data_IF_874972812918
#
_entry.id   IF_874972812918
#
_cell.length_a   1.000
_cell.length_b   1.000
_cell.length_c   1.000
_cell.angle_alpha   90.00
_cell.angle_beta   90.00
_cell.angle_gamma   90.00
#
_symmetry.space_group_name_H-M   'P 1'
#
loop_
_entity.id
_entity.type
_entity.pdbx_description
1 polymer ?
#
# COMPACT_ATOMS: atom_id res chain seq x y z
N UNK A 1 2.34 14.41 21.90
CA UNK A 1 1.03 14.38 21.71
C UNK A 1 1.03 13.30 19.78
N UNK A 2 1.07 12.34 19.84
CA UNK A 2 0.41 11.35 18.70
C UNK A 2 -0.71 12.42 17.71
N UNK A 3 0.00 12.65 16.80
CA UNK A 3 -1.07 13.44 15.49
C UNK A 3 -1.76 12.21 15.21
N UNK A 4 -3.04 13.04 14.96
CA UNK A 4 -4.23 12.11 15.08
C UNK A 4 -4.19 11.69 13.28
N UNK A 5 -3.50 10.64 12.89
CA UNK A 5 -3.38 10.33 11.15
C UNK A 5 -4.88 9.64 10.70
N UNK A 6 -5.73 9.31 11.47
CA UNK A 6 -6.91 8.24 11.10
C UNK A 6 -7.82 9.47 10.01
N UNK A 7 -7.81 11.20 10.09
CA UNK A 7 -8.55 11.93 9.35
C UNK A 7 -7.94 11.67 7.78
N UNK A 8 -6.06 11.30 7.74
CA UNK A 8 -5.67 11.09 6.82
C UNK A 8 -5.78 10.26 5.81
N UNK A 9 -5.74 8.53 6.69
CA UNK A 9 -6.19 7.44 6.30
C UNK A 9 -7.37 7.48 6.19
N UNK A 10 -8.64 7.77 6.38
CA UNK A 10 -9.79 8.23 5.83
C UNK A 10 -9.64 8.89 4.42
N UNK A 11 -9.06 9.75 4.55
CA UNK A 11 -9.74 10.54 3.08
C UNK A 11 -8.67 9.67 1.98
N UNK A 12 -7.41 9.29 2.22
CA UNK A 12 -6.45 8.50 1.59
C UNK A 12 -7.66 7.01 1.05
N UNK A 13 -8.69 6.63 1.69
CA UNK A 13 -9.53 5.00 1.84
C UNK A 13 -10.27 5.76 0.44
N UNK A 14 -10.81 7.42 0.50
CA UNK A 14 -11.65 7.75 -0.59
C UNK A 14 -11.35 8.00 -1.77
N UNK A 15 -9.95 8.60 -2.01
CA UNK A 15 -9.53 8.77 -3.33
C UNK A 15 -9.04 7.39 -4.24
N UNK A 16 -9.74 7.67 -5.44
CA UNK A 16 -8.97 6.64 -6.70
C UNK A 16 -7.71 6.41 -6.58
N UNK A 17 -7.17 5.20 -6.67
CA UNK A 17 -5.72 5.12 -6.92
C UNK A 17 -5.07 3.55 -7.37
N UNK A 18 -5.78 3.06 -8.64
CA UNK A 18 -5.74 2.17 -9.10
C UNK A 18 -4.68 2.38 -9.75
N UNK A 19 -3.87 0.69 -10.08
CA UNK A 19 -2.22 0.87 -10.34
C UNK A 19 -2.04 1.61 -11.78
N UNK A 20 -1.65 2.29 -11.67
CA UNK A 20 -1.38 3.36 -12.86
C UNK A 20 -1.88 4.59 -12.99
N UNK A 21 -2.61 5.08 -11.62
CA UNK A 21 -3.76 6.24 -11.49
C UNK A 21 -3.44 7.14 -10.39
N UNK A 22 -2.24 7.06 -9.85
CA UNK A 22 -2.26 7.05 -8.26
C UNK A 22 -2.17 8.68 -8.29
N UNK A 23 -2.34 9.26 -9.21
CA UNK A 23 -1.96 11.05 -8.92
C UNK A 23 -2.86 11.63 -7.43
N UNK A 24 -3.94 11.54 -6.94
CA UNK A 24 -5.09 11.74 -6.38
C UNK A 24 -4.71 11.39 -5.02
N UNK A 25 -4.21 10.16 -4.57
CA UNK A 25 -3.14 9.85 -3.33
C UNK A 25 -2.25 10.64 -3.12
N UNK A 26 -0.99 10.51 -4.39
CA UNK A 26 0.14 11.23 -4.16
C UNK A 26 -0.15 12.83 -3.86
N UNK A 27 -1.09 13.76 -4.70
CA UNK A 27 -1.45 14.84 -3.97
C UNK A 27 -1.81 15.16 -2.68
N UNK A 28 -2.63 14.10 -1.97
CA UNK A 28 -3.11 14.33 -0.71
C UNK A 28 -2.20 13.98 0.17
N UNK A 29 -0.92 13.37 -0.24
CA UNK A 29 -0.18 12.61 0.80
C UNK A 29 0.94 13.71 0.49
N UNK A 30 1.33 14.72 -0.38
CA UNK A 30 2.26 15.74 -0.95
C UNK A 30 1.74 17.23 0.21
N UNK A 31 0.64 17.51 0.00
CA UNK A 31 -0.58 17.92 1.28
C UNK A 31 -0.23 17.89 2.54
N UNK A 32 -0.29 16.46 2.71
CA UNK A 32 -0.37 15.79 4.17
C UNK A 32 1.44 15.55 5.07
N UNK A 33 2.49 15.71 4.34
CA UNK A 33 3.74 16.03 4.71
C UNK A 33 4.37 17.45 4.27
N UNK A 34 3.75 18.06 3.61
CA UNK A 34 4.36 19.49 3.37
C UNK A 34 5.13 20.24 4.18
N UNK A 35 4.38 20.17 5.72
CA UNK A 35 4.85 20.58 6.96
C UNK A 35 6.19 19.69 7.68
N UNK A 36 6.12 18.48 7.31
CA UNK A 36 7.33 17.66 7.99
C UNK A 36 8.35 16.73 7.55
N UNK A 37 8.33 17.59 6.15
CA UNK A 37 9.64 17.27 5.46
C UNK A 37 10.12 18.53 4.71
N UNK A 38 11.63 18.48 4.52
CA UNK A 38 12.45 19.30 3.87
C UNK A 38 12.19 19.55 2.77
N UNK A 39 11.81 18.44 1.68
CA UNK A 39 11.56 18.70 0.15
C UNK A 39 10.59 17.67 -0.51
N UNK A 40 10.15 17.55 -1.74
CA UNK A 40 9.39 16.58 -2.22
C UNK A 40 9.28 17.12 -3.44
N UNK A 41 9.22 15.38 -4.47
CA UNK A 41 9.32 15.74 -5.55
C UNK A 41 8.20 14.69 -6.51
N UNK A 42 7.79 14.51 -7.45
CA UNK A 42 6.91 13.27 -7.67
C UNK A 42 8.54 12.53 -8.68
N UNK A 43 8.72 11.67 -9.44
CA UNK A 43 9.60 11.40 -10.59
C UNK A 43 8.84 11.34 -11.86
N UNK A 44 9.05 10.65 -12.86
CA UNK A 44 8.86 10.30 -14.09
C UNK A 44 7.72 9.29 -13.72
N UNK A 45 7.96 8.57 -13.08
CA UNK A 45 7.18 7.18 -13.03
C UNK A 45 5.37 7.43 -12.02
N UNK A 46 5.91 8.47 -11.59
CA UNK A 46 4.74 9.39 -10.19
C UNK A 46 4.54 8.57 -9.01
N UNK A 47 6.34 8.09 -8.60
CA UNK A 47 6.36 7.88 -7.32
C UNK A 47 6.50 9.51 -6.22
N UNK A 48 5.56 9.64 -5.38
CA UNK A 48 6.14 10.89 -4.70
C UNK A 48 7.13 10.60 -3.55
N UNK A 49 8.45 11.22 -3.85
CA UNK A 49 9.71 10.94 -2.62
C UNK A 49 9.60 12.44 -2.03
N UNK A 50 8.93 12.02 -0.92
CA UNK A 50 9.99 13.11 0.57
C UNK A 50 11.38 12.76 1.02
N UNK A 51 11.74 13.93 1.58
CA UNK A 51 12.98 14.17 2.32
C UNK A 51 13.46 14.68 3.47
N UNK A 52 13.67 14.36 4.54
CA UNK A 52 13.82 14.76 5.52
C UNK A 52 15.25 14.52 5.87
N UNK A 53 15.93 15.47 6.12
CA UNK A 53 17.37 15.73 6.37
C UNK A 53 17.78 15.32 7.82
N UNK A 54 18.82 14.22 7.94
CA UNK A 54 19.71 13.99 9.31
C UNK A 54 20.16 15.18 10.10
N UNK A 55 20.88 15.16 10.71
CA UNK A 55 21.10 15.59 11.61
C UNK A 55 22.99 15.25 11.52
N UNK A 56 23.52 13.85 10.95
CA UNK A 56 24.76 13.51 10.62
C UNK A 56 25.86 14.63 9.83
N UNK A 57 27.34 13.82 9.85
CA UNK A 57 27.60 14.58 9.16
C UNK A 57 27.42 14.26 7.76
N UNK A 58 28.20 15.49 6.36
CA UNK A 58 27.95 14.77 5.01
C UNK A 58 29.25 14.33 4.78
N UNK A 59 28.85 13.41 3.31
CA UNK A 59 27.67 12.94 3.03
C UNK A 59 26.99 12.22 4.17
N UNK A 60 25.71 12.12 4.22
CA UNK A 60 24.98 11.67 4.98
C UNK A 60 24.76 9.72 4.42
N UNK A 61 24.74 8.64 4.88
CA UNK A 61 23.81 7.61 4.57
C UNK A 61 22.73 8.29 4.08
N UNK A 62 21.57 7.17 3.42
CA UNK A 62 20.17 7.13 3.37
C UNK A 62 19.52 5.99 3.66
N UNK A 63 18.31 5.76 3.97
CA UNK A 63 17.75 5.21 4.54
C UNK A 63 16.29 5.36 3.67
N UNK A 64 15.72 4.57 2.48
CA UNK A 64 14.60 4.77 2.16
C UNK A 64 13.60 3.96 3.08
N UNK A 65 12.42 4.50 2.87
CA UNK A 65 10.87 4.22 3.58
C UNK A 65 10.04 4.07 2.29
N UNK A 66 9.97 2.91 1.52
CA UNK A 66 8.68 2.75 0.58
C UNK A 66 7.45 1.79 0.83
N UNK A 67 6.40 2.59 0.22
CA UNK A 67 4.96 1.91 0.53
C UNK A 67 4.32 2.29 -0.61
N UNK A 68 3.56 1.20 -1.08
CA UNK A 68 3.07 1.70 -2.07
C UNK A 68 1.40 2.30 -2.16
N UNK A 69 1.04 3.82 -3.15
CA UNK A 69 -0.03 4.14 -3.14
C UNK A 69 -0.84 3.68 -3.83
N UNK A 70 -0.67 2.29 -4.69
CA UNK A 70 -1.91 1.52 -5.70
C UNK A 70 -2.18 0.96 -5.19
N UNK A 71 -3.51 0.80 -5.58
CA UNK A 71 -4.50 -0.27 -5.04
C UNK A 71 -5.03 -1.22 -6.29
N UNK A 72 -5.71 -2.63 -5.80
CA UNK A 72 -6.41 -2.80 -7.27
C UNK A 72 -7.90 -2.36 -7.46
N UNK A 73 -8.14 -2.77 -8.98
CA UNK A 73 -8.95 -2.11 -9.41
C UNK A 73 -9.73 -3.20 -10.89
N UNK A 74 -9.64 -1.74 -11.68
CA UNK A 74 -10.50 -2.28 -12.67
C UNK A 74 -10.11 -1.31 -14.12
N UNK A 75 -9.72 -1.96 -15.40
CA UNK A 75 -10.02 -1.13 -16.65
C UNK A 75 -11.43 -1.42 -17.27
N UNK A 76 -11.78 -0.30 -18.07
CA UNK A 76 -12.83 -0.64 -18.86
C UNK A 76 -11.98 -1.32 -20.28
N UNK A 77 -12.74 -3.27 -20.24
CA UNK A 77 -12.37 -3.42 -21.76
C UNK A 77 -13.09 -3.53 -22.66
N UNK A 78 -14.05 -3.13 -22.60
CA UNK A 78 -15.33 -2.82 -23.84
C UNK A 78 -16.80 -2.19 -23.27
N UNK A 79 -17.47 -1.84 -24.18
CA UNK A 79 -19.03 -1.20 -24.08
C UNK A 79 -20.12 -2.63 -24.58
N UNK A 80 -20.60 -2.74 -24.05
CA UNK A 80 -21.54 -3.97 -24.59
C UNK A 80 -22.80 -3.08 -24.36
N UNK A 81 -23.36 -2.70 -25.44
CA UNK A 81 -24.86 -2.22 -25.23
C UNK A 81 -24.66 -1.00 -24.58
N UNK A 82 -25.37 -0.53 -23.60
CA UNK A 82 -25.02 0.23 -22.30
C UNK A 82 -24.11 -0.11 -20.63
N UNK A 83 -23.61 -1.53 -21.20
CA UNK A 83 -22.97 -2.05 -20.05
C UNK A 83 -21.69 -1.85 -20.10
N UNK A 84 -20.48 -1.70 -18.98
CA UNK A 84 -19.14 -1.97 -19.57
C UNK A 84 -18.65 -3.57 -18.90
N UNK A 85 -17.77 -3.92 -20.00
CA UNK A 85 -17.09 -4.95 -19.32
C UNK A 85 -16.01 -4.57 -19.02
N UNK A 86 -15.60 -5.51 -18.06
CA UNK A 86 -14.08 -4.84 -17.25
C UNK A 86 -12.87 -5.82 -17.29
N UNK A 87 -11.93 -5.22 -16.82
CA UNK A 87 -10.92 -6.40 -16.62
C UNK A 87 -9.89 -5.78 -14.96
N UNK A 88 -9.66 -6.72 -14.48
CA UNK A 88 -8.71 -6.79 -13.51
C UNK A 88 -7.46 -6.17 -13.37
N UNK A 89 -7.19 -5.12 -12.39
CA UNK A 89 -5.97 -4.41 -12.93
C UNK A 89 -5.42 -5.05 -11.17
N UNK A 90 -4.47 -5.65 -10.80
CA UNK A 90 -4.05 -6.67 -9.52
C UNK A 90 -4.74 -8.12 -9.35
N UNK A 91 -4.75 -8.62 -8.51
CA UNK A 91 -5.04 -9.53 -8.14
C UNK A 91 -6.34 -9.44 -7.09
N UNK A 92 -7.14 -9.86 -7.25
CA UNK A 92 -8.23 -10.22 -6.23
C UNK A 92 -9.53 -11.15 -6.29
N UNK A 93 -10.44 -11.60 -5.54
CA UNK A 93 -11.73 -12.56 -5.54
C UNK A 93 -12.87 -12.18 -6.06
N UNK A 94 -12.98 -12.97 -7.26
CA UNK A 94 -14.17 -12.43 -8.59
C UNK A 94 -15.38 -12.43 -7.65
N UNK A 95 -14.90 -13.13 -6.06
CA UNK A 95 -16.94 -13.74 -5.14
C UNK A 95 -17.04 -12.21 -4.56
N UNK A 96 -16.07 -11.69 -4.62
CA UNK A 96 -16.62 -10.35 -3.77
C UNK A 96 -17.13 -8.77 -4.52
N UNK A 97 -17.50 -9.06 -5.62
CA UNK A 97 -17.54 -8.06 -6.60
C UNK A 97 -19.08 -7.76 -6.95
N UNK A 98 -20.07 -8.42 -6.77
CA UNK A 98 -21.37 -8.45 -7.37
C UNK A 98 -21.75 -7.49 -6.57
N UNK A 99 -22.47 -6.84 -6.78
CA UNK A 99 -23.17 -5.62 -6.24
C UNK A 99 -21.95 -4.36 -5.27
N UNK A 100 -21.05 -4.24 -5.90
CA UNK A 100 -20.12 -3.70 -5.69
C UNK A 100 -20.42 -1.71 -6.34
N UNK A 101 -20.27 -0.88 -5.29
CA UNK A 101 -19.97 0.13 -6.03
C UNK A 101 -18.59 0.51 -6.65
N UNK A 102 -18.91 0.92 -7.54
CA UNK A 102 -17.61 1.68 -8.22
C UNK A 102 -17.90 3.55 -8.84
N UNK A 103 -16.67 3.70 -9.18
CA UNK A 103 -16.30 4.92 -9.81
C UNK A 103 -15.44 4.71 -11.04
N UNK A 104 -16.29 5.05 -12.51
CA UNK A 104 -16.03 4.92 -13.71
C UNK A 104 -15.08 6.44 -14.59
N UNK A 105 -13.88 6.46 -14.08
CA UNK A 105 -13.27 7.68 -14.76
C UNK A 105 -13.13 7.92 -16.10
N UNK A 106 -14.24 8.20 -16.77
CA UNK A 106 -14.16 8.36 -17.71
C UNK A 106 -13.51 10.14 -18.78
N UNK A 107 -14.50 10.93 -19.41
CA UNK A 107 -14.27 12.12 -19.81
C UNK A 107 -15.20 13.19 -18.11
N UNK A 108 -15.55 12.47 -17.52
CA UNK A 108 -16.30 12.73 -16.35
C UNK A 108 -16.39 11.36 -15.43
N UNK A 109 -16.27 11.81 -14.22
CA UNK A 109 -16.95 10.58 -13.53
C UNK A 109 -18.35 10.10 -13.11
N UNK A 110 -18.40 8.98 -13.15
CA UNK A 110 -19.72 8.22 -13.15
C UNK A 110 -19.52 7.33 -12.13
N UNK A 111 -20.85 7.36 -11.09
CA UNK A 111 -21.06 6.12 -10.55
C UNK A 111 -21.45 5.02 -10.84
N UNK A 112 -21.27 3.67 -10.75
CA UNK A 112 -21.57 2.56 -11.30
C UNK A 112 -21.22 1.59 -10.37
N UNK A 113 -22.34 0.46 -10.59
CA UNK A 113 -22.60 -0.86 -9.85
C UNK A 113 -22.10 -2.26 -10.98
N UNK A 114 -21.19 -2.81 -9.99
CA UNK A 114 -20.32 -4.05 -10.40
C UNK A 114 -21.97 -5.03 -10.33
N UNK A 115 -22.16 -5.66 -11.64
CA UNK A 115 -23.52 -6.45 -11.99
C UNK A 115 -23.16 -8.19 -12.79
N UNK A 116 -22.97 -8.56 -11.65
CA UNK A 116 -23.27 -10.14 -12.45
C UNK A 116 -24.77 -10.49 -13.30
N UNK A 117 -24.35 -11.00 -14.48
CA UNK A 117 -25.67 -11.39 -15.28
C UNK A 117 -27.09 -12.32 -14.11
N UNK A 118 -28.00 -12.60 -14.54
CA UNK A 118 -28.57 -13.74 -14.11
C UNK A 118 -28.19 -14.95 -14.13
N UNK A 119 -28.07 -16.09 -13.09
CA UNK A 119 -27.76 -17.33 -13.72
C UNK A 119 -28.04 -17.78 -15.15
N UNK A 120 -29.50 -17.66 -15.55
CA UNK A 120 -30.10 -17.91 -16.90
C UNK A 120 -29.36 -17.24 -18.29
N UNK A 121 -28.36 -16.24 -17.82
CA UNK A 121 -28.13 -15.40 -18.93
C UNK A 121 -26.54 -16.21 -19.10
N UNK A 122 -26.13 -17.25 -18.18
CA UNK A 122 -24.74 -17.28 -17.97
C UNK A 122 -24.50 -18.69 -18.65
N UNK A 123 -23.44 -19.38 -19.61
CA UNK A 123 -22.60 -20.39 -20.13
C UNK A 123 -23.02 -21.71 -18.63
N UNK A 124 -23.19 -22.69 -19.26
CA UNK A 124 -23.87 -24.21 -18.15
C UNK A 124 -22.45 -24.22 -17.43
N UNK A 125 -21.56 -24.09 -18.37
CA UNK A 125 -19.99 -24.44 -17.80
C UNK A 125 -19.98 -23.75 -16.79
N UNK A 126 -20.66 -22.55 -16.16
CA UNK A 126 -20.40 -21.94 -14.98
C UNK A 126 -21.26 -22.09 -14.14
N UNK A 127 -22.28 -23.68 -13.80
CA UNK A 127 -23.04 -23.79 -12.81
C UNK A 127 -22.06 -24.27 -11.33
N UNK A 128 -22.47 -23.94 -10.53
CA UNK A 128 -22.47 -24.01 -9.35
C UNK A 128 -20.67 -23.27 -8.42
N UNK A 129 -20.11 -22.35 -9.83
CA UNK A 129 -18.77 -21.81 -9.69
C UNK A 129 -18.78 -20.10 -9.27
N UNK A 130 -17.86 -19.41 -8.94
CA UNK A 130 -17.87 -17.92 -9.19
C UNK A 130 -17.99 -17.93 -10.79
N UNK A 131 -18.54 -16.80 -10.68
CA UNK A 131 -18.41 -16.35 -12.22
C UNK A 131 -17.60 -14.93 -12.29
N UNK A 132 -17.06 -15.95 -13.71
CA UNK A 132 -15.52 -14.58 -13.90
C UNK A 132 -15.65 -13.36 -14.06
N UNK A 133 -14.55 -12.41 -13.58
CA UNK A 133 -14.66 -11.11 -13.86
C UNK A 133 -15.12 -10.70 -15.49
N UNK A 134 -14.57 -11.60 -16.58
CA UNK A 134 -15.04 -11.11 -17.74
C UNK A 134 -16.82 -11.24 -18.13
N UNK A 135 -17.30 -11.76 -17.14
CA UNK A 135 -19.15 -12.18 -17.25
C UNK A 135 -19.46 -10.73 -16.78
N UNK A 136 -18.60 -10.32 -15.42
CA UNK A 136 -19.43 -9.24 -14.85
C UNK A 136 -19.17 -8.06 -15.80
N UNK A 137 -20.55 -7.46 -15.57
CA UNK A 137 -20.54 -5.95 -16.09
C UNK A 137 -20.54 -4.62 -14.79
N UNK A 138 -20.43 -3.54 -15.44
CA UNK A 138 -20.23 -2.31 -14.86
C UNK A 138 -21.68 -1.65 -15.35
N UNK A 139 -22.50 -1.54 -14.53
CA UNK A 139 -23.91 -0.80 -14.65
C UNK A 139 -23.65 0.52 -14.42
N UNK A 140 -24.13 1.91 -15.37
CA UNK A 140 -23.84 3.16 -15.24
C UNK A 140 -25.53 3.91 -14.70
N UNK A 141 -26.25 2.80 -15.75
CA UNK A 141 -27.92 3.53 -15.18
C UNK A 141 -27.97 4.47 -16.22
N UNK A 142 -27.23 4.46 -17.59
CA UNK A 142 -27.28 5.58 -18.77
C UNK A 142 -27.73 5.16 -19.87
N UNK A 143 -28.01 5.46 -21.13
CA UNK A 143 -28.58 4.61 -21.84
C UNK A 143 -26.89 4.72 -23.22
N UNK A 144 -26.96 3.59 -24.00
CA UNK A 144 -25.70 3.25 -24.54
C UNK A 144 -25.51 4.05 -25.37
N UNK A 145 -25.69 5.12 -25.76
CA UNK A 145 -25.67 6.42 -26.68
C UNK A 145 -24.56 7.33 -25.62
N UNK A 146 -24.93 7.77 -24.65
CA UNK A 146 -24.71 8.34 -23.47
C UNK A 146 -23.30 7.70 -22.69
N UNK A 147 -23.09 6.46 -22.38
CA UNK A 147 -21.98 5.68 -22.01
C UNK A 147 -20.81 5.93 -23.09
N UNK A 148 -20.98 5.35 -24.25
CA UNK A 148 -20.30 5.44 -25.40
C UNK A 148 -19.24 6.92 -25.67
N UNK A 149 -20.00 8.15 -25.43
CA UNK A 149 -19.88 9.82 -25.07
C UNK A 149 -18.63 10.00 -23.91
N UNK A 150 -19.07 9.33 -22.97
CA UNK A 150 -18.65 9.40 -21.75
C UNK A 150 -17.29 8.60 -21.27
N UNK A 151 -17.68 7.13 -21.77
CA UNK A 151 -16.77 6.24 -20.99
C UNK A 151 -15.93 5.61 -22.79
N UNK A 152 -14.94 5.21 -22.30
CA UNK A 152 -13.59 4.35 -23.93
C UNK A 152 -13.25 3.47 -22.90
N UNK A 153 -12.54 2.12 -24.06
CA UNK A 153 -11.40 1.19 -23.46
C UNK A 153 -10.67 1.90 -23.06
N UNK A 154 -10.27 0.96 -22.19
CA UNK A 154 -8.88 1.74 -21.35
C UNK A 154 -9.08 2.60 -19.73
N UNK A 155 -10.34 3.47 -19.86
CA UNK A 155 -11.03 3.73 -18.27
C UNK A 155 -10.98 3.37 -17.56
N UNK A 156 -10.45 4.00 -16.25
CA UNK A 156 -9.78 3.59 -14.96
C UNK A 156 -11.90 2.83 -14.26
N UNK A 157 -11.43 2.15 -13.87
CA UNK A 157 -13.20 1.58 -12.67
C UNK A 157 -12.09 1.58 -11.68
N UNK A 158 -12.40 2.33 -10.72
CA UNK A 158 -12.19 2.22 -8.82
C UNK A 158 -13.16 1.89 -8.30
N UNK A 159 -13.47 1.40 -6.58
CA UNK A 159 -14.16 1.58 -5.93
C UNK A 159 -14.58 2.25 -5.34
N UNK A 160 -15.99 2.39 -5.06
CA UNK A 160 -16.34 3.87 -4.29
C UNK A 160 -17.05 3.80 -3.27
N UNK A 161 -16.53 2.66 -2.72
CA UNK A 161 -17.66 2.46 -1.25
C UNK A 161 -16.30 3.32 -0.18
N UNK A 162 -17.27 4.11 0.98
CA UNK A 162 -16.92 4.80 1.44
C UNK A 162 -16.73 3.67 2.86
N UNK A 163 -14.99 4.34 3.30
CA UNK A 163 -14.37 3.58 4.29
C UNK A 163 -15.80 3.86 6.16
N UNK A 164 -15.62 3.23 6.64
CA UNK A 164 -16.43 2.45 7.84
C UNK A 164 -15.83 2.28 8.98
N UNK A 165 -15.69 3.37 10.34
CA UNK A 165 -15.31 2.95 11.21
C UNK A 165 -16.27 2.25 12.53
N UNK A 166 -15.97 0.78 12.55
CA UNK A 166 -16.37 -0.55 13.54
C UNK A 166 -15.51 0.23 14.82
N UNK A 167 -16.52 -0.29 16.34
CA UNK A 167 -15.84 -0.04 17.43
C UNK A 167 -14.52 -0.10 17.85
N UNK A 168 -13.82 -0.06 18.51
CA UNK A 168 -12.32 -0.15 19.45
C UNK A 168 -11.29 0.49 17.92
N UNK A 169 -11.41 1.45 17.43
CA UNK A 169 -10.75 1.88 16.46
C UNK A 169 -10.32 0.87 15.03
N UNK A 170 -11.51 0.12 15.11
CA UNK A 170 -11.07 -0.37 13.54
C UNK A 170 -11.69 -0.33 12.64
N UNK A 171 -10.84 0.00 11.48
CA UNK A 171 -11.57 1.06 9.81
C UNK A 171 -11.65 -0.20 8.91
N UNK A 172 -12.65 -0.21 8.51
CA UNK A 172 -13.03 -0.91 7.45
C UNK A 172 -12.90 -0.57 5.77
N UNK A 173 -12.40 -0.55 5.13
CA UNK A 173 -12.18 -0.29 3.41
C UNK A 173 -12.03 -0.69 2.69
N UNK A 174 -11.85 -0.05 1.30
CA UNK A 174 -11.34 -0.83 -0.02
C UNK A 174 -9.60 0.10 0.10
N UNK A 175 -9.04 -0.60 -0.57
CA UNK A 175 -7.16 0.19 -0.74
C UNK A 175 -6.68 -0.33 0.96
N UNK A 176 -6.88 -0.44 1.46
CA UNK A 176 -5.97 -0.62 2.99
C UNK A 176 -5.00 -1.08 2.99
N UNK A 177 -4.59 -1.94 2.29
CA UNK A 177 -3.65 -2.57 0.96
C UNK A 177 -2.83 -1.46 -0.04
N UNK A 178 -2.27 -0.51 0.35
CA UNK A 178 -1.46 -0.23 1.35
C UNK A 178 -1.41 1.21 2.00
N UNK A 179 -2.47 1.50 1.97
CA UNK A 179 -2.34 2.99 2.31
C UNK A 179 -2.77 2.88 3.90
N UNK A 180 -2.84 2.15 4.18
CA UNK A 180 -2.18 2.06 5.89
C UNK A 180 -0.73 2.32 6.22
N UNK A 181 -0.12 1.47 5.53
CA UNK A 181 1.55 1.79 5.67
C UNK A 181 1.82 2.87 5.22
N UNK A 182 1.02 3.65 4.38
CA UNK A 182 1.32 5.51 3.65
C UNK A 182 1.23 6.14 5.15
N UNK A 183 -0.16 5.96 5.99
CA UNK A 183 -0.65 6.25 7.32
C UNK A 183 0.66 6.38 8.13
N UNK A 184 1.58 5.20 8.36
CA UNK A 184 2.69 4.63 9.26
C UNK A 184 3.52 5.42 8.85
N UNK A 185 4.01 5.31 7.39
CA UNK A 185 5.46 6.34 6.91
C UNK A 185 4.71 7.96 7.81
N UNK A 186 3.67 8.47 7.53
CA UNK A 186 2.91 9.59 7.39
C UNK A 186 3.26 9.77 9.61
N UNK A 187 3.12 8.86 10.44
CA UNK A 187 3.11 8.66 11.83
C UNK A 187 4.42 8.49 12.30
N UNK A 188 5.82 7.96 11.24
CA UNK A 188 7.03 8.07 11.42
C UNK A 188 7.32 9.50 10.84
N UNK A 189 7.01 10.14 10.06
CA UNK A 189 7.71 12.02 9.86
C UNK A 189 7.32 12.69 10.93
N UNK A 190 6.06 12.80 11.12
CA UNK A 190 5.70 13.61 12.33
C UNK A 190 6.13 13.20 13.84
N UNK A 191 6.30 11.60 13.78
CA UNK A 191 7.00 11.68 15.16
C UNK A 191 8.53 12.32 15.05
N UNK A 192 9.58 12.04 13.95
CA UNK A 192 10.74 13.16 13.55
C UNK A 192 10.88 13.88 13.35
N UNK A 193 9.61 14.76 13.39
CA UNK A 193 9.57 15.90 13.19
C UNK A 193 10.40 16.90 14.20
N UNK A 194 10.58 16.90 15.04
CA UNK A 194 10.94 17.22 16.41
C UNK A 194 12.12 16.57 16.94
N UNK A 195 12.81 15.29 16.09
CA UNK A 195 13.70 14.74 16.65
C UNK A 195 14.81 14.98 16.08
N UNK A 196 15.61 13.91 16.69
CA UNK A 196 17.30 13.84 16.27
C UNK A 196 17.51 12.58 15.86
N UNK A 197 17.48 12.48 14.34
CA UNK A 197 17.86 11.31 13.41
C UNK A 197 19.45 11.27 12.43
N UNK A 198 20.50 10.51 12.68
CA UNK A 198 21.45 11.09 11.62
C UNK A 198 21.47 11.02 10.35
N UNK A 199 20.93 9.80 9.51
CA UNK A 199 20.71 9.65 8.67
C UNK A 199 19.84 10.46 7.64
N UNK A 200 19.82 10.86 6.13
CA UNK A 200 18.85 11.40 5.23
C UNK A 200 17.69 10.48 5.01
N UNK A 201 16.42 10.63 5.26
CA UNK A 201 15.11 9.65 4.96
C UNK A 201 14.46 10.05 3.57
N UNK A 202 14.29 9.50 3.07
CA UNK A 202 13.46 8.75 1.21
C UNK A 202 12.45 8.37 1.86
N UNK A 203 10.96 8.99 2.10
CA UNK A 203 9.85 8.55 1.89
C UNK A 203 9.27 8.34 0.96
N UNK A 204 9.31 7.34 0.11
CA UNK A 204 8.60 6.64 -1.28
C UNK A 204 7.43 6.17 -1.12
N UNK A 205 6.56 7.13 -1.39
CA UNK A 205 5.13 6.35 -1.55
C UNK A 205 5.17 6.54 -3.48
N UNK A 206 5.17 5.30 -3.40
CA UNK A 206 5.45 4.31 -4.76
C UNK A 206 4.56 4.07 -5.39
N UNK A 207 4.44 3.91 -7.12
CA UNK A 207 3.49 3.36 -7.99
C UNK A 207 3.69 1.96 -8.51
N UNK A 208 2.19 1.40 -8.72
CA UNK A 208 2.21 0.29 -9.45
C UNK A 208 2.97 -1.23 -8.37
N UNK A 209 2.84 -1.24 -7.50
CA UNK A 209 3.02 -2.51 -6.87
C UNK A 209 2.12 -3.60 -7.43
N UNK A 210 1.31 -3.50 -7.30
CA UNK A 210 -0.40 -4.63 -7.19
C UNK A 210 0.00 -5.50 -8.61
N UNK A 211 1.07 -4.77 -9.45
CA UNK A 211 1.37 -5.56 -11.05
C UNK A 211 2.51 -5.58 -11.42
N UNK A 212 3.39 -4.83 -10.80
CA UNK A 212 5.23 -5.17 -11.45
C UNK A 212 6.21 -4.58 -9.94
N UNK A 213 5.74 -4.21 -8.86
CA UNK A 213 6.84 -3.31 -8.27
C UNK A 213 8.04 -2.30 -8.91
N UNK A 214 7.19 -1.55 -9.82
CA UNK A 214 8.41 -1.12 -11.06
C UNK A 214 8.25 0.45 -10.37
N UNK A 215 7.42 0.94 -9.19
CA UNK A 215 7.98 1.93 -8.73
C UNK A 215 9.26 2.17 -7.98
N UNK A 216 9.18 1.10 -7.03
CA UNK A 216 10.17 0.94 -5.81
C UNK A 216 11.79 0.81 -6.82
N UNK A 217 11.45 -0.09 -7.87
CA UNK A 217 12.43 -0.22 -8.63
C UNK A 217 13.28 1.36 -8.92
N UNK A 218 11.90 1.90 -9.78
CA UNK A 218 12.59 3.51 -10.21
C UNK A 218 13.45 4.22 -9.04
N UNK A 219 12.18 4.52 -8.14
CA UNK A 219 12.67 5.18 -6.77
C UNK A 219 14.59 4.79 -6.32
N UNK A 220 14.22 3.35 -6.04
CA UNK A 220 15.88 3.11 -5.52
C UNK A 220 16.95 3.01 -6.67
N UNK A 221 16.56 3.44 -8.01
CA UNK A 221 17.84 3.57 -9.27
C UNK A 221 18.09 5.30 -8.82
N UNK A 222 16.80 5.98 -9.02
CA UNK A 222 17.17 7.42 -8.53
C UNK A 222 17.77 8.06 -7.67
N UNK A 223 17.80 7.41 -6.59
CA UNK A 223 17.88 8.05 -5.10
C UNK A 223 18.96 7.24 -4.49
N UNK A 224 19.65 5.94 -5.12
CA UNK A 224 21.14 4.95 -4.68
C UNK A 224 20.60 5.12 -3.30
N UNK A 225 19.76 4.32 -1.97
CA UNK A 225 19.69 4.51 -0.41
C UNK A 225 20.73 3.25 -0.68
N UNK A 226 21.37 3.45 0.84
CA UNK A 226 22.16 3.13 1.36
C UNK A 226 21.56 1.50 2.39
N UNK A 227 19.96 1.70 2.78
CA UNK A 227 19.25 0.81 3.18
C UNK A 227 17.91 0.93 2.82
N UNK A 228 16.79 0.10 3.00
CA UNK A 228 15.50 0.71 2.99
C UNK A 228 14.70 -0.60 4.17
N UNK A 229 13.67 0.21 4.25
CA UNK A 229 12.37 -0.63 5.15
C UNK A 229 11.77 -0.40 4.20
N UNK A 230 10.46 -1.59 3.39
CA UNK A 230 9.29 -2.00 2.94
C UNK A 230 8.29 -1.83 3.88
N UNK A 231 7.54 -0.79 3.70
CA UNK A 231 5.83 -1.15 4.65
C UNK A 231 4.85 -1.90 3.83
N UNK A 232 4.47 -2.60 4.41
CA UNK A 232 3.22 -3.34 3.76
C UNK A 232 2.34 -3.85 4.97
N UNK A 233 1.32 -4.67 4.15
CA UNK A 233 0.34 -5.08 4.73
C UNK A 233 0.54 -6.62 4.97
N UNK A 234 -0.04 -7.54 6.01
CA UNK A 234 0.39 -8.83 6.35
C UNK A 234 -0.97 -9.63 6.69
N UNK A 235 -1.02 -10.81 6.39
CA UNK A 235 -2.51 -11.55 6.66
C UNK A 235 -3.02 -11.56 8.05
N UNK A 236 -4.10 -10.91 8.34
CA UNK A 236 -5.03 -10.97 9.61
C UNK A 236 -5.24 -12.26 10.02
N UNK A 237 -5.10 -12.28 11.24
CA UNK A 237 -5.85 -14.02 11.70
C UNK A 237 -7.28 -13.40 12.12
N UNK A 238 -7.91 -14.20 10.88
CA UNK A 238 -9.77 -14.59 10.70
C UNK A 238 -10.41 -15.76 10.89
N UNK A 239 -11.52 -15.65 10.74
CA UNK A 239 -12.37 -17.05 10.22
C UNK A 239 -11.79 -18.07 9.14
N UNK A 240 -10.81 -17.97 8.48
CA UNK A 240 -10.48 -18.60 7.34
C UNK A 240 -8.80 -18.31 6.72
N UNK A 241 -8.25 -17.12 7.39
CA UNK A 241 -6.57 -17.07 7.27
C UNK A 241 -5.88 -18.49 7.98
N UNK A 242 -4.72 -19.11 7.13
CA UNK A 242 -4.18 -20.24 7.59
C UNK A 242 -3.82 -19.32 9.23
N UNK A 243 -3.82 -20.25 10.11
CA UNK A 243 -3.18 -19.96 11.64
C UNK A 243 -1.61 -19.96 11.55
N UNK A 244 -0.88 -20.69 10.74
CA UNK A 244 0.55 -20.42 10.79
C UNK A 244 1.40 -19.34 9.82
N UNK A 245 0.42 -18.65 9.38
CA UNK A 245 0.73 -17.46 8.25
C UNK A 245 -0.02 -16.36 8.91
N UNK A 246 -1.01 -16.01 9.71
CA UNK A 246 -1.78 -14.94 9.74
C UNK A 246 -1.57 -14.54 11.50
N UNK A 247 -1.58 -13.03 11.94
CA UNK A 247 -1.20 -12.91 12.81
C UNK A 247 -2.25 -11.82 13.44
N UNK A 248 -2.62 -11.53 14.53
CA UNK A 248 -4.00 -10.93 15.51
C UNK A 248 -3.82 -9.27 15.39
N UNK A 249 -4.94 -8.57 14.89
CA UNK A 249 -5.11 -7.59 14.60
C UNK A 249 -4.88 -6.83 16.25
N UNK A 250 -4.34 -6.12 16.84
CA UNK A 250 -3.44 -5.54 18.00
C UNK A 250 -2.50 -6.19 18.58
N UNK A 251 -1.78 -7.26 17.23
CA UNK A 251 -0.67 -7.77 17.98
C UNK A 251 0.52 -6.95 17.66
N UNK A 252 0.37 -5.45 17.01
CA UNK A 252 1.63 -4.70 16.39
C UNK A 252 2.19 -5.68 15.28
N UNK A 253 2.85 -4.94 14.77
CA UNK A 253 3.85 -5.17 13.25
C UNK A 253 4.22 -6.72 13.21
N UNK A 254 4.32 -7.18 11.63
CA UNK A 254 5.34 -8.12 11.83
C UNK A 254 6.84 -7.88 11.15
N UNK A 255 7.96 -7.89 11.55
CA UNK A 255 8.77 -8.05 10.77
C UNK A 255 9.26 -9.67 10.01
N UNK A 256 9.28 -9.26 9.21
CA UNK A 256 9.55 -10.63 7.92
C UNK A 256 11.12 -11.23 7.96
N UNK A 257 11.15 -12.35 8.13
CA UNK A 257 12.37 -12.95 8.00
C UNK A 257 12.34 -13.68 6.60
N UNK A 258 13.01 -13.47 5.22
CA UNK A 258 13.18 -13.93 4.47
C UNK A 258 14.08 -14.24 4.09
N UNK A 259 14.59 -14.84 2.88
CA UNK A 259 15.80 -14.78 1.92
C UNK A 259 15.77 -13.77 1.38
N UNK A 260 15.20 -12.50 1.28
CA UNK A 260 14.97 -11.38 0.84
C UNK A 260 15.72 -10.19 2.02
N UNK A 261 15.87 -10.47 3.03
CA UNK A 261 15.53 -9.52 4.46
C UNK A 261 16.97 -9.49 4.53
N UNK A 262 17.98 -8.47 4.89
CA UNK A 262 18.83 -8.46 5.31
C UNK A 262 19.64 -8.66 6.41
N UNK A 263 19.88 -9.82 7.34
CA UNK A 263 19.64 -10.16 8.70
C UNK A 263 20.22 -8.87 10.11
N UNK A 264 21.02 -7.70 9.46
CA UNK A 264 21.56 -6.78 10.32
C UNK A 264 20.24 -5.94 10.44
N UNK A 265 19.63 -5.62 9.55
CA UNK A 265 18.42 -4.87 9.29
C UNK A 265 17.22 -5.12 10.08
N UNK A 266 17.02 -6.51 10.44
CA UNK A 266 15.93 -7.89 11.04
C UNK A 266 16.51 -7.22 12.66
N UNK A 267 17.32 -7.78 13.26
CA UNK A 267 18.16 -7.47 14.29
C UNK A 267 17.97 -6.00 14.71
N UNK A 268 18.34 -5.00 14.32
CA UNK A 268 17.49 -3.69 14.57
C UNK A 268 16.82 -3.23 14.91
N UNK A 269 15.49 -3.55 13.85
CA UNK A 269 14.02 -3.60 13.78
C UNK A 269 13.52 -4.82 15.35
N UNK A 270 14.35 -5.59 15.34
CA UNK A 270 13.94 -6.28 16.98
C UNK A 270 14.70 -5.45 17.62
N UNK A 271 15.67 -4.70 18.28
CA UNK A 271 16.49 -4.33 18.74
C UNK A 271 15.68 -3.10 18.88
N UNK A 272 15.03 -2.12 17.90
CA UNK A 272 13.94 -0.85 18.25
C UNK A 272 13.14 -1.07 18.80
N UNK A 273 11.72 -2.26 18.60
CA UNK A 273 11.03 -2.87 19.41
C UNK A 273 11.57 -3.42 20.18
N UNK A 274 12.10 -3.41 21.26
CA UNK A 274 12.67 -3.45 22.34
C UNK A 274 12.77 -2.06 23.08
N UNK A 275 13.85 -1.10 22.40
CA UNK A 275 14.00 -0.11 23.09
C UNK A 275 12.30 0.84 23.01
N UNK A 276 11.33 0.55 22.29
CA UNK A 276 10.21 1.34 22.43
C UNK A 276 9.05 0.60 22.98
N UNK A 277 9.27 -1.11 23.21
CA UNK A 277 8.10 -1.70 24.28
C UNK A 277 7.04 -2.17 23.13
N UNK A 278 7.72 -1.97 21.94
CA UNK A 278 6.25 -2.36 21.08
C UNK A 278 6.71 -3.57 20.42
N UNK A 279 5.26 -4.25 20.36
CA UNK A 279 5.45 -5.85 20.06
C UNK A 279 5.32 -6.08 18.73
N UNK A 280 6.65 -6.82 18.11
CA UNK A 280 6.78 -7.52 16.49
C UNK A 280 6.83 -8.73 16.97
N UNK A 281 5.91 -9.37 15.56
CA UNK A 281 6.10 -10.56 15.97
C UNK A 281 7.05 -11.23 14.64
N UNK A 282 7.48 -12.22 14.72
CA UNK A 282 8.43 -12.58 13.26
C UNK A 282 7.23 -13.23 12.49
N UNK A 283 7.45 -12.51 11.10
CA UNK A 283 6.97 -13.07 9.92
C UNK A 283 7.70 -14.35 9.65
N UNK A 284 7.73 -15.77 8.95
CA UNK A 284 8.33 -16.23 8.38
C UNK A 284 8.02 -16.67 7.08
N UNK A 285 8.85 -16.37 5.56
CA UNK A 285 8.94 -15.88 4.33
C UNK A 285 9.23 -16.85 3.88
N UNK A 286 9.57 -18.16 3.32
CA UNK A 286 10.35 -19.14 2.84
C UNK A 286 11.05 -18.63 1.27
N UNK A 287 10.40 -17.85 0.48
CA UNK A 287 10.56 -17.80 -0.70
C UNK A 287 10.80 -15.94 -1.02
N UNK A 288 9.72 -15.17 -1.56
CA UNK A 288 9.96 -14.01 -1.24
C UNK A 288 8.58 -13.47 -0.65
N UNK A 289 8.79 -11.46 -0.14
CA UNK A 289 7.80 -11.01 0.67
C UNK A 289 6.75 -10.34 -0.51
N UNK A 290 6.66 -10.27 -1.20
CA UNK A 290 5.92 -9.79 -2.45
C UNK A 290 5.47 -9.12 -2.59
N UNK A 291 6.61 -7.94 -1.99
CA UNK A 291 5.92 -6.31 -1.78
C UNK A 291 6.93 -5.81 -2.76
N UNK A 292 7.58 -4.07 -2.71
CA UNK A 292 8.04 -3.29 -3.19
C UNK A 292 9.74 -4.19 -3.30
N UNK A 293 10.11 -4.90 -1.99
CA UNK A 293 11.19 -5.21 -1.46
C UNK A 293 11.66 -5.94 -3.08
N UNK A 294 10.70 -6.33 -3.83
CA UNK A 294 11.41 -6.66 -5.23
C UNK A 294 11.81 -5.94 -6.02
N UNK A 295 11.40 -5.10 -6.25
CA UNK A 295 11.90 -3.68 -6.87
C UNK A 295 13.64 -3.46 -6.50
N UNK A 296 13.14 -2.95 -5.24
CA UNK A 296 14.34 -2.75 -4.00
C UNK A 296 15.96 -3.90 -4.61
N UNK A 297 15.57 -4.79 -4.40
CA UNK A 297 16.54 -6.01 -4.56
C UNK A 297 16.99 -5.91 -6.05
N UNK A 298 15.96 -5.87 -7.12
CA UNK A 298 16.73 -5.80 -8.45
C UNK A 298 17.59 -4.30 -8.50
N UNK A 299 17.34 -3.02 -7.80
CA UNK A 299 18.18 -1.86 -8.29
C UNK A 299 19.84 -1.80 -7.79
N UNK A 300 19.99 -1.63 -9.24
CA UNK A 300 21.71 -0.96 -9.21
C UNK A 300 22.50 -2.68 -8.94
N UNK A 301 23.00 -3.01 -7.60
CA UNK A 301 23.47 -4.15 -6.81
C UNK A 301 23.31 -4.41 -5.93
N UNK A 302 21.75 -4.49 -5.58
CA UNK A 302 21.02 -4.79 -4.32
C UNK A 302 20.70 -3.62 -3.65
N UNK A 303 19.90 -3.16 -2.73
CA UNK A 303 19.21 -2.68 -1.74
C UNK A 303 19.47 -3.45 -0.41
N UNK A 304 20.40 -3.69 0.72
CA UNK A 304 20.10 -3.91 1.70
C UNK A 304 18.69 -3.68 2.18
N UNK A 305 17.55 -4.48 3.14
CA UNK A 305 16.26 -4.09 3.22
C UNK A 305 15.89 -4.70 4.08
N UNK A 306 14.89 -4.61 4.95
CA UNK A 306 13.59 -5.12 6.04
C UNK A 306 12.34 -4.77 5.34
N UNK A 307 11.70 -5.89 6.02
CA UNK A 307 9.62 -5.71 5.93
C UNK A 307 9.51 -5.52 7.01
N UNK A 308 8.24 -4.67 7.26
CA UNK A 308 7.42 -4.54 8.33
C UNK A 308 5.88 -4.79 7.86
N UNK A 309 5.04 -5.15 8.52
CA UNK A 309 3.85 -5.71 7.91
C UNK A 309 3.02 -5.22 8.96
N UNK A 310 1.92 -4.48 8.50
CA UNK A 310 0.57 -4.45 9.13
C UNK A 310 -0.65 -5.40 9.09
N UNK A 311 -0.89 -6.13 10.40
CA UNK A 311 -2.14 -7.51 10.13
C UNK A 311 -3.06 -6.88 9.60
N UNK A 312 -3.79 -7.35 8.63
CA UNK A 312 -5.11 -7.17 7.91
C UNK A 312 -5.72 -8.16 7.43
N UNK A 313 -7.07 -7.70 7.92
CA UNK A 313 -8.16 -9.28 7.60
C UNK A 313 -8.59 -8.48 5.44
N UNK A 314 -8.79 -9.79 5.13
CA UNK A 314 -9.45 -9.85 4.36
C UNK A 314 -8.89 -9.14 2.88
N UNK A 315 -7.55 -9.05 2.91
CA UNK A 315 -6.00 -8.55 1.64
C UNK A 315 -7.28 -8.78 0.40
N UNK A 316 -6.72 -7.70 -0.07
CA UNK A 316 -7.54 -7.83 -1.96
C UNK A 316 -9.36 -7.74 -1.90
N UNK A 317 -10.16 -6.84 -0.51
CA UNK A 317 -11.09 -7.03 -0.54
C UNK A 317 -11.98 -5.76 -0.40
N UNK A 318 -13.11 -5.51 -0.95
CA UNK A 318 -13.34 -4.17 -0.59
C UNK A 318 -14.00 -3.59 0.41
N UNK A 319 -13.84 -4.73 1.65
CA UNK A 319 -14.14 -4.68 2.38
C UNK A 319 -12.76 -5.30 3.28
N UNK A 320 -11.64 -4.52 3.73
CA UNK A 320 -9.83 -5.10 4.08
C UNK A 320 -10.48 -4.53 5.64
N UNK A 321 -9.72 -5.22 6.68
CA UNK A 321 -9.96 -4.71 7.57
C UNK A 321 -8.66 -4.27 8.53
N UNK A 322 -8.33 -2.90 9.16
CA UNK A 322 -7.14 -3.18 9.81
C UNK A 322 -7.99 -2.23 11.88
N UNK A 323 -6.82 -2.40 12.24
CA UNK A 323 -6.89 -1.82 13.47
C UNK A 323 -5.70 -0.30 13.59
N UNK A 324 -6.45 0.69 13.61
CA UNK A 324 -5.76 1.94 13.93
C UNK A 324 -4.19 2.28 14.84
N UNK A 325 -4.49 0.95 16.01
CA UNK A 325 -3.32 1.09 16.65
C UNK A 325 -2.40 0.11 16.37
N UNK A 326 -2.31 -0.67 15.38
CA UNK A 326 -0.98 -0.92 14.63
C UNK A 326 -0.60 -0.48 13.70
N UNK A 327 -1.30 0.72 13.09
CA UNK A 327 -0.57 1.75 12.36
C UNK A 327 0.00 2.39 12.93
N UNK A 328 0.00 2.92 14.07
CA UNK A 328 0.46 4.05 15.00
C UNK A 328 1.76 3.43 15.55
N UNK A 329 1.56 2.53 15.98
CA UNK A 329 3.12 0.82 16.26
C UNK A 329 4.34 1.13 15.51
N UNK A 330 3.44 0.48 14.04
CA UNK A 330 4.34 0.81 12.85
C UNK A 330 4.54 1.98 12.34
N UNK A 331 4.41 3.11 12.80
CA UNK A 331 4.91 4.10 12.18
C UNK A 331 6.20 4.55 13.52
N UNK A 332 5.69 4.43 14.86
CA UNK A 332 6.46 4.29 15.84
C UNK A 332 7.54 3.65 15.73
N UNK A 333 7.71 2.67 15.39
CA UNK A 333 8.15 1.61 15.58
C UNK A 333 9.47 2.11 14.51
N UNK A 334 9.26 2.52 13.39
CA UNK A 334 9.97 2.64 12.34
C UNK A 334 10.40 3.96 12.95
N UNK A 335 10.18 5.08 12.81
CA UNK A 335 10.73 6.19 13.89
C UNK A 335 11.96 6.07 15.26
N UNK A 336 11.68 4.79 15.73
CA UNK A 336 12.77 4.28 16.32
C UNK A 336 13.75 3.91 15.97
N UNK A 337 13.72 2.99 15.01
CA UNK A 337 14.56 2.25 14.21
C UNK A 337 15.54 2.96 13.67
N UNK A 338 15.00 3.62 12.77
CA UNK A 338 15.71 5.54 11.86
C UNK A 338 16.53 6.38 13.26
N UNK A 339 15.92 6.69 14.21
CA UNK A 339 16.55 7.25 15.05
C UNK A 339 17.99 6.50 15.75
N UNK A 340 18.07 5.13 15.55
CA UNK A 340 19.21 4.26 15.96
C UNK A 340 19.93 3.67 15.43
N UNK A 341 19.74 4.54 13.59
CA UNK A 341 20.63 4.46 12.87
C UNK A 341 22.30 5.10 13.10
N UNK A 342 23.33 4.89 13.23
CA UNK A 342 24.38 5.17 13.19
C UNK A 342 25.62 4.67 12.05
N UNK A 343 26.84 5.59 12.38
CA UNK A 343 28.04 5.19 11.34
C UNK A 343 28.33 3.70 11.85
N UNK A 344 27.92 3.12 13.34
CA UNK A 344 28.56 1.98 13.77
C UNK A 344 27.53 0.74 13.30
N UNK A 345 26.31 1.15 12.97
CA UNK A 345 25.20 0.58 11.66
C UNK A 345 25.36 0.40 10.59
N UNK A 346 25.99 1.13 10.06
CA UNK A 346 26.62 1.32 8.32
C UNK A 346 27.57 0.36 8.61
N UNK A 347 28.60 0.52 9.40
CA UNK A 347 29.54 -0.91 9.42
C UNK A 347 29.28 -2.18 9.83
N UNK A 348 27.91 -2.29 10.23
CA UNK A 348 27.49 -3.83 10.95
C UNK A 348 26.92 -4.01 9.15
N UNK A 349 26.61 -3.17 8.26
CA UNK A 349 26.22 -3.18 6.96
C UNK A 349 27.28 -3.91 5.86
N UNK A 350 28.29 -4.30 5.93
CA UNK A 350 29.78 -4.34 5.35
C UNK A 350 29.93 -3.04 4.33
N UNK A 351 29.14 -1.54 4.41
CA UNK A 351 29.53 -0.52 3.53
C UNK A 351 30.13 0.12 3.72
N UNK A 352 31.64 0.33 4.75
CA UNK A 352 32.39 1.00 5.08
C UNK A 352 33.30 1.82 3.90
#
# INVERSE_FOLDING_TARGET
MTADFAPLLLDLLRLPGVAGNETPVAERLRQAWEEVVDAQNLDPLGNLIAVRHGSGSSPRPKIMVAAHMDSVGFRVRGILDSFLQIAQVGRFDERVLPGEPVTVHGTRALPGLIVAPPRSCLPESLEGGVVPTRHLLVDLGLPAREVRRIVQPGDVVSFARAPLILEESVVVGHSLDNRASLAAITVCLESLADGQHTWDIFAAATVQEETTAIGALAAAESLGPTAAIVLDVTYGYGYAEPAHASFPLGGGPTNAWSPEIHPEIYREIDAAAERSGIPVTREVLPEETGTDARGLLLAKTGVPLGVLSIPLRYMHNPGEVVLLSDIERTGMLLAEFITGLDDGFLARLGMD
#
